data_IF_466597909733
#
_entry.id   IF_466597909733
#
_cell.length_a   1.000
_cell.length_b   1.000
_cell.length_c   1.000
_cell.angle_alpha   90.00
_cell.angle_beta   90.00
_cell.angle_gamma   90.00
#
_symmetry.space_group_name_H-M   'P 1'
#
loop_
_entity.id
_entity.type
_entity.pdbx_description
1 polymer ?
#
# COMPACT_ATOMS: atom_id res chain seq x y z
N UNK A 1 40.62 -18.00 13.53
CA UNK A 1 39.23 -18.62 14.06
C UNK A 1 38.14 -18.35 13.04
N UNK A 2 37.81 -17.70 11.84
CA UNK A 2 36.44 -19.01 11.16
C UNK A 2 34.98 -18.06 11.26
N UNK A 3 35.53 -17.04 10.17
CA UNK A 3 34.60 -17.51 9.12
C UNK A 3 33.46 -18.33 9.37
N UNK A 4 32.60 -17.91 10.50
CA UNK A 4 31.18 -18.76 10.44
C UNK A 4 30.50 -17.53 10.62
N UNK A 5 29.47 -17.60 9.27
CA UNK A 5 27.96 -16.50 10.17
C UNK A 5 27.83 -15.49 8.82
N UNK A 6 27.79 -15.19 7.70
CA UNK A 6 27.46 -14.05 6.86
C UNK A 6 25.61 -14.30 6.15
N UNK A 7 25.43 -15.89 7.00
CA UNK A 7 23.45 -15.69 6.62
C UNK A 7 22.93 -15.74 8.12
N UNK A 8 23.82 -16.18 9.38
CA UNK A 8 22.45 -15.59 10.79
C UNK A 8 22.76 -14.06 10.82
N UNK A 9 23.65 -13.55 10.58
CA UNK A 9 24.15 -11.91 10.60
C UNK A 9 22.87 -10.99 9.94
N UNK A 10 22.30 -11.41 8.62
CA UNK A 10 21.73 -10.82 7.93
C UNK A 10 20.26 -11.19 8.22
N UNK A 11 20.28 -12.21 8.48
CA UNK A 11 18.68 -12.61 9.36
C UNK A 11 18.66 -12.00 10.44
N UNK A 12 19.53 -12.16 11.62
CA UNK A 12 19.44 -11.47 12.68
C UNK A 12 19.26 -9.86 12.37
N UNK A 13 19.63 -9.46 11.60
CA UNK A 13 19.34 -7.63 11.25
C UNK A 13 18.17 -7.51 10.87
N UNK A 14 17.68 -8.47 9.89
CA UNK A 14 15.90 -8.51 9.90
C UNK A 14 14.92 -8.88 10.58
N UNK A 15 15.33 -10.07 11.70
CA UNK A 15 14.81 -10.04 12.51
C UNK A 15 14.16 -8.99 13.76
N UNK A 16 15.72 -8.26 14.22
CA UNK A 16 15.69 -7.45 14.75
C UNK A 16 14.85 -5.83 13.85
N UNK A 17 15.07 -5.72 13.26
CA UNK A 17 14.53 -4.62 12.50
C UNK A 17 12.38 -5.02 12.40
N UNK A 18 12.45 -6.01 12.33
CA UNK A 18 10.71 -6.55 12.33
C UNK A 18 10.57 -5.85 13.78
N UNK A 19 11.46 -6.90 14.50
CA UNK A 19 11.23 -6.48 16.20
C UNK A 19 11.27 -5.26 16.56
N UNK A 20 11.95 -4.48 16.33
CA UNK A 20 11.69 -3.22 17.05
C UNK A 20 10.88 -2.04 15.64
N UNK A 21 10.25 -2.08 14.91
CA UNK A 21 9.23 -1.53 14.21
C UNK A 21 8.00 -1.98 14.54
N UNK A 22 7.80 -3.94 15.09
CA UNK A 22 6.40 -3.94 15.57
C UNK A 22 6.07 -3.60 17.44
N UNK A 23 7.45 -3.71 17.89
CA UNK A 23 7.58 -2.88 19.65
C UNK A 23 7.31 -1.08 19.29
N UNK A 24 7.61 -0.92 18.43
CA UNK A 24 7.09 0.72 18.32
C UNK A 24 5.36 0.96 17.97
N UNK A 25 5.09 0.59 17.48
CA UNK A 25 3.58 -0.27 17.32
C UNK A 25 2.98 -0.30 18.31
N UNK A 26 3.26 -1.16 19.43
CA UNK A 26 3.05 -1.52 20.38
C UNK A 26 2.92 -0.72 21.09
N UNK A 27 4.41 0.06 21.12
CA UNK A 27 4.46 1.45 22.56
C UNK A 27 3.56 2.72 22.21
N UNK A 28 3.53 2.76 20.93
CA UNK A 28 2.71 3.84 20.68
C UNK A 28 1.74 4.39 21.70
N UNK A 29 1.47 6.18 22.02
CA UNK A 29 0.69 6.20 23.16
C UNK A 29 -1.14 6.10 22.24
N UNK A 30 -1.04 5.87 20.94
CA UNK A 30 -2.59 6.33 20.14
C UNK A 30 -2.57 4.56 19.32
N UNK A 31 -2.07 3.51 20.07
CA UNK A 31 -2.71 2.32 18.95
C UNK A 31 -3.78 1.86 18.70
N UNK A 32 -4.67 1.63 19.23
CA UNK A 32 -6.26 1.48 19.04
C UNK A 32 -6.32 2.95 18.10
N UNK A 33 -6.53 3.79 18.32
CA UNK A 33 -6.71 4.82 17.42
C UNK A 33 -6.08 4.37 15.72
N UNK A 34 -5.26 4.25 15.94
CA UNK A 34 -4.51 3.46 14.69
C UNK A 34 -4.94 2.03 13.77
N UNK A 35 -5.40 1.28 14.77
CA UNK A 35 -6.15 0.27 14.40
C UNK A 35 -7.15 0.27 13.59
N UNK A 36 -8.06 0.98 14.73
CA UNK A 36 -9.44 1.99 14.01
C UNK A 36 -9.25 2.37 12.49
N UNK A 37 -8.45 3.22 12.64
CA UNK A 37 -8.37 4.37 11.36
C UNK A 37 -7.73 2.95 10.50
N UNK A 38 -7.25 2.56 10.37
CA UNK A 38 -6.66 0.86 9.46
C UNK A 38 -7.71 0.34 9.10
N UNK A 39 -8.42 -0.32 9.73
CA UNK A 39 -9.56 -1.15 9.83
C UNK A 39 -11.15 0.12 9.18
N UNK A 40 -11.10 1.24 9.13
CA UNK A 40 -11.94 2.09 8.59
C UNK A 40 -11.33 1.83 7.16
N UNK A 41 -10.28 2.67 6.54
CA UNK A 41 -9.55 2.66 5.50
C UNK A 41 -9.45 1.34 4.37
N UNK A 42 -9.74 -0.11 5.60
CA UNK A 42 -10.00 -1.32 4.66
C UNK A 42 -11.32 -1.09 4.26
N UNK A 43 -12.11 -1.15 5.33
CA UNK A 43 -13.74 -0.75 4.90
C UNK A 43 -13.76 -0.09 3.65
N UNK A 44 -13.07 1.50 3.43
CA UNK A 44 -13.64 2.33 2.58
C UNK A 44 -12.91 1.88 1.25
N UNK A 45 -12.00 0.91 1.52
CA UNK A 45 -11.41 0.20 0.36
C UNK A 45 -12.62 -0.66 -0.17
N UNK A 46 -12.87 -1.56 0.45
CA UNK A 46 -13.45 -2.43 -0.12
C UNK A 46 -15.09 -2.24 -0.35
N UNK A 47 -15.39 -1.01 0.17
CA UNK A 47 -16.59 -0.30 -0.24
C UNK A 47 -16.46 0.32 -1.60
N UNK A 48 -15.12 0.99 -2.29
CA UNK A 48 -14.73 1.33 -3.26
C UNK A 48 -14.77 0.03 -4.63
N UNK A 49 -14.32 -1.23 -3.80
CA UNK A 49 -14.84 -2.05 -5.09
C UNK A 49 -16.22 -2.72 -4.87
N UNK A 50 -17.05 -2.57 -4.21
CA UNK A 50 -18.45 -2.64 -4.08
C UNK A 50 -19.03 -1.66 -4.88
N UNK A 51 -18.60 -0.50 -4.86
CA UNK A 51 -19.47 0.50 -5.00
C UNK A 51 -19.23 0.61 -6.63
N UNK A 52 -17.90 0.25 -7.04
CA UNK A 52 -17.44 -0.17 -8.85
C UNK A 52 -18.35 -1.13 -9.09
N UNK A 53 -18.99 -2.60 -8.34
CA UNK A 53 -19.84 -3.58 -9.09
C UNK A 53 -21.06 -3.20 -9.11
N UNK A 54 -21.37 -1.93 -8.72
CA UNK A 54 -22.45 -1.30 -8.77
C UNK A 54 -22.26 -0.48 -10.25
N UNK A 55 -21.29 0.36 -10.30
CA UNK A 55 -21.44 1.02 -11.75
C UNK A 55 -21.01 0.72 -12.95
N UNK A 56 -20.49 -0.84 -12.66
CA UNK A 56 -20.66 -1.77 -14.10
C UNK A 56 -21.68 -2.41 -14.37
N UNK A 57 -22.58 -2.44 -13.10
CA UNK A 57 -23.49 -3.10 -13.30
C UNK A 57 -23.49 -4.54 -12.82
N UNK A 58 -22.62 -5.33 -12.41
CA UNK A 58 -22.12 -5.95 -11.57
C UNK A 58 -22.90 -6.38 -10.51
N UNK A 59 -24.19 -7.75 -10.67
CA UNK A 59 -24.58 -8.10 -9.28
C UNK A 59 -23.59 -9.30 -8.57
N UNK A 60 -22.15 -8.28 -7.73
CA UNK A 60 -21.42 -9.10 -6.54
C UNK A 60 -21.71 -8.65 -5.32
N UNK A 61 -22.01 -9.36 -4.42
CA UNK A 61 -21.94 -8.82 -3.13
C UNK A 61 -20.73 -8.75 -2.44
N UNK A 62 -20.58 -8.12 -1.11
CA UNK A 62 -19.53 -7.99 -0.43
C UNK A 62 -18.53 -8.82 -0.23
N UNK A 63 -18.25 -10.28 -0.08
CA UNK A 63 -17.57 -10.90 -0.41
C UNK A 63 -16.45 -11.08 -1.56
N UNK A 64 -16.89 -10.84 -3.01
CA UNK A 64 -16.32 -10.59 -4.04
C UNK A 64 -15.53 -9.37 -3.79
N UNK A 65 -15.87 -8.59 -3.30
CA UNK A 65 -15.40 -6.88 -2.65
C UNK A 65 -14.10 -7.29 -2.05
N UNK A 66 -14.27 -7.94 -0.74
CA UNK A 66 -13.12 -8.32 -0.25
C UNK A 66 -11.84 -9.10 -0.34
N UNK A 67 -12.69 -10.09 -1.48
CA UNK A 67 -11.60 -10.98 -1.97
C UNK A 67 -10.46 -9.94 -2.93
N UNK A 68 -11.19 -8.69 -4.01
CA UNK A 68 -10.87 -7.74 -4.62
C UNK A 68 -9.61 -7.21 -3.79
N UNK A 69 -10.48 -7.03 -2.52
CA UNK A 69 -9.57 -5.84 -1.27
C UNK A 69 -7.92 -7.30 -1.34
N UNK A 70 -8.60 -7.69 -0.57
CA UNK A 70 -7.07 -8.97 -0.14
C UNK A 70 -6.16 -8.75 -1.50
N UNK A 71 -6.74 -9.37 -2.66
CA UNK A 71 -5.66 -10.04 -3.69
C UNK A 71 -5.13 -8.27 -4.19
N UNK A 72 -5.89 -7.76 -4.48
CA UNK A 72 -5.10 -5.87 -4.61
C UNK A 72 -4.30 -5.73 -3.25
N UNK A 73 -4.39 -5.71 -2.47
CA UNK A 73 -3.46 -5.65 -1.02
C UNK A 73 -2.01 -6.52 -1.48
N UNK A 74 -2.53 -7.68 -1.72
CA UNK A 74 -0.99 -8.15 -1.79
C UNK A 74 -0.27 -7.98 -3.46
N UNK A 75 -1.24 -7.79 -4.23
CA UNK A 75 -0.40 -7.52 -5.36
C UNK A 75 0.18 -5.87 -5.38
N UNK A 76 -0.18 -4.95 -4.87
CA UNK A 76 0.59 -3.63 -4.77
C UNK A 76 2.03 -4.25 -3.44
N UNK A 77 1.84 -5.27 -2.69
CA UNK A 77 2.97 -5.66 -1.80
C UNK A 77 4.07 -5.85 -2.84
N UNK A 78 3.92 -6.39 -3.99
CA UNK A 78 4.94 -7.04 -5.13
C UNK A 78 5.91 -5.89 -5.72
N UNK A 79 6.98 -5.77 -5.14
CA UNK A 79 7.85 -4.56 -5.68
C UNK A 79 7.64 -4.82 -7.62
N UNK A 80 7.19 -3.69 -7.65
CA UNK A 80 6.32 -3.27 -9.35
C UNK A 80 7.02 -2.16 -9.65
N UNK A 81 6.73 -1.66 -10.89
CA UNK A 81 6.46 -0.30 -11.94
C UNK A 81 6.20 0.89 -10.83
N UNK A 82 6.27 1.86 -10.85
CA UNK A 82 5.55 2.94 -10.49
C UNK A 82 4.09 3.35 -10.33
N UNK A 83 3.87 3.06 -9.16
CA UNK A 83 1.59 2.65 -9.20
C UNK A 83 1.38 1.51 -9.77
N UNK A 84 2.21 0.21 -9.31
CA UNK A 84 1.49 -1.25 -9.24
C UNK A 84 0.72 -1.54 -10.40
N UNK A 85 1.17 -1.01 -11.91
CA UNK A 85 0.88 -1.30 -13.18
C UNK A 85 0.92 -2.47 -13.53
N UNK A 86 0.03 -3.45 -14.03
CA UNK A 86 0.39 -4.98 -13.99
C UNK A 86 -0.03 -5.73 -13.25
N UNK A 87 0.46 -5.49 -11.88
CA UNK A 87 0.15 -6.68 -11.02
C UNK A 87 -0.64 -6.50 -10.52
N UNK A 88 -1.60 -4.95 -10.06
CA UNK A 88 -2.86 -4.71 -9.27
C UNK A 88 -3.80 -5.21 -10.41
N UNK A 89 -3.88 -5.05 -12.04
CA UNK A 89 -4.60 -5.55 -13.05
C UNK A 89 -5.14 -6.93 -13.05
N UNK A 90 -3.49 -7.48 -13.09
CA UNK A 90 -3.48 -9.41 -13.03
C UNK A 90 -4.65 -9.97 -11.87
N UNK A 91 -4.14 -9.12 -10.49
CA UNK A 91 -5.17 -9.79 -9.82
C UNK A 91 -6.34 -9.13 -9.37
N UNK A 92 -6.91 -8.11 -10.06
CA UNK A 92 -8.63 -8.17 -10.15
C UNK A 92 -8.91 -8.45 -11.39
N UNK A 93 -8.48 -8.69 -12.25
CA UNK A 93 -8.49 -9.24 -13.18
C UNK A 93 -8.86 -11.28 -12.98
N UNK A 94 -8.44 -11.42 -12.64
CA UNK A 94 -8.20 -13.01 -12.17
C UNK A 94 -9.03 -13.28 -11.11
N UNK A 95 -9.24 -12.07 -9.93
CA UNK A 95 -10.21 -12.72 -8.94
C UNK A 95 -11.96 -11.92 -9.26
N UNK A 96 -11.98 -11.62 -10.66
CA UNK A 96 -13.08 -11.15 -11.45
C UNK A 96 -13.38 -12.59 -12.29
N UNK A 97 -12.50 -12.93 -12.51
CA UNK A 97 -12.67 -14.35 -13.72
C UNK A 97 -13.01 -15.38 -12.98
N UNK A 98 -12.97 -15.95 -11.56
CA UNK A 98 -13.06 -17.02 -10.62
C UNK A 98 -14.57 -16.44 -10.21
N UNK A 99 -15.40 -15.38 -10.45
CA UNK A 99 -16.42 -15.01 -10.29
C UNK A 99 -17.16 -15.47 -11.93
N UNK A 100 -16.88 -15.64 -12.80
CA UNK A 100 -17.11 -15.73 -14.16
C UNK A 100 -17.49 -14.35 -14.99
N UNK A 101 -16.23 -13.49 -14.41
CA UNK A 101 -16.70 -12.49 -14.99
C UNK A 101 -16.09 -12.18 -16.30
N UNK A 102 -15.98 -12.22 -17.80
CA UNK A 102 -15.52 -11.96 -18.77
C UNK A 102 -14.12 -10.74 -18.64
N UNK A 103 -12.83 -11.55 -19.30
CA UNK A 103 -11.67 -11.54 -19.13
C UNK A 103 -11.35 -9.94 -19.21
N UNK A 104 -12.10 -9.61 -20.58
CA UNK A 104 -11.81 -8.24 -21.18
C UNK A 104 -12.61 -7.16 -20.28
N UNK A 105 -14.27 -7.40 -19.83
CA UNK A 105 -14.88 -6.43 -18.69
C UNK A 105 -14.24 -6.36 -17.54
N UNK A 106 -13.31 -7.74 -17.19
CA UNK A 106 -12.82 -8.06 -15.44
C UNK A 106 -11.86 -6.94 -15.93
N UNK A 107 -11.14 -6.61 -16.85
CA UNK A 107 -10.09 -5.39 -17.11
C UNK A 107 -10.58 -4.44 -17.34
N UNK A 108 -11.46 -3.91 -17.77
CA UNK A 108 -12.09 -2.30 -18.17
C UNK A 108 -12.07 -2.00 -16.83
N UNK A 109 -12.80 -3.07 -16.03
CA UNK A 109 -13.28 -2.66 -14.40
C UNK A 109 -11.93 -1.89 -13.76
N UNK A 110 -11.32 -3.03 -13.53
CA UNK A 110 -9.86 -3.09 -13.19
C UNK A 110 -9.16 -1.54 -13.57
N UNK A 111 -8.75 -1.40 -14.75
CA UNK A 111 -8.23 0.37 -15.26
C UNK A 111 -8.97 0.97 -14.58
N UNK A 112 -10.37 0.94 -14.96
CA UNK A 112 -11.39 2.28 -14.16
C UNK A 112 -11.02 2.38 -13.06
N UNK A 113 -10.83 1.75 -12.23
CA UNK A 113 -10.57 1.59 -10.41
C UNK A 113 -9.90 2.30 -10.32
N UNK A 114 -8.43 1.73 -11.25
CA UNK A 114 -7.18 1.65 -10.50
C UNK A 114 -6.93 3.38 -10.96
N UNK A 115 -7.44 4.23 -12.43
CA UNK A 115 -7.09 5.12 -12.52
C UNK A 115 -7.69 6.20 -12.05
N UNK A 116 -9.19 5.68 -11.06
CA UNK A 116 -9.87 6.67 -10.70
C UNK A 116 -9.10 6.63 -9.04
N UNK A 117 -8.33 5.78 -8.45
CA UNK A 117 -7.72 5.61 -7.40
C UNK A 117 -6.74 6.18 -7.59
N UNK A 118 -5.80 5.86 -8.19
CA UNK A 118 -4.45 6.71 -8.72
C UNK A 118 -4.17 7.86 -9.11
N UNK A 119 -4.80 8.01 -9.78
CA UNK A 119 -4.52 9.86 -10.39
C UNK A 119 -5.61 10.80 -9.11
N UNK A 120 -6.35 10.51 -8.35
CA UNK A 120 -7.00 11.27 -7.71
C UNK A 120 -6.45 11.52 -6.15
N UNK A 121 -5.76 9.97 -6.06
CA UNK A 121 -5.13 9.95 -4.95
C UNK A 121 -3.83 11.12 -5.27
N UNK A 122 -2.87 10.64 -6.41
CA UNK A 122 -1.85 11.54 -6.86
C UNK A 122 -1.92 12.98 -7.29
N UNK A 123 -2.87 13.34 -7.64
CA UNK A 123 -3.43 15.10 -7.79
C UNK A 123 -3.39 15.48 -6.26
N UNK A 124 -3.84 14.81 -5.72
CA UNK A 124 -4.51 15.30 -4.12
C UNK A 124 -2.97 15.31 -3.51
N UNK A 125 -2.11 14.65 -3.41
CA UNK A 125 -0.69 14.32 -3.17
C UNK A 125 0.04 15.75 -3.95
N UNK A 126 0.03 15.84 -4.83
CA UNK A 126 0.26 16.88 -5.68
C UNK A 126 -0.04 18.07 -5.36
N UNK A 127 -1.45 18.26 -5.27
CA UNK A 127 -1.69 19.80 -4.74
C UNK A 127 -1.27 19.85 -3.61
N UNK A 128 -1.49 19.19 -2.81
CA UNK A 128 -0.80 19.40 -1.11
C UNK A 128 1.04 20.01 -1.04
N UNK A 129 1.48 19.00 -2.04
CA UNK A 129 2.91 19.01 -2.10
C UNK A 129 3.42 20.83 -2.78
N UNK A 130 2.70 20.52 -3.78
CA UNK A 130 2.56 22.43 -4.50
C UNK A 130 2.49 23.55 -3.14
N UNK A 131 1.99 23.32 -2.09
CA UNK A 131 0.92 24.00 -1.27
C UNK A 131 1.65 24.21 0.00
N UNK A 132 2.80 23.40 0.52
CA UNK A 132 3.08 23.07 1.71
C UNK A 132 4.79 23.84 1.09
N UNK A 133 5.17 23.87 0.06
CA UNK A 133 6.65 24.70 -0.27
C UNK A 133 7.75 23.79 0.36
N UNK A 134 7.39 22.61 0.58
CA UNK A 134 8.46 21.37 1.22
C UNK A 134 9.81 21.10 0.12
N UNK A 135 10.52 22.05 0.17
CA UNK A 135 11.54 21.96 -0.75
C UNK A 135 12.27 20.85 -0.22
N UNK A 136 12.17 19.96 -1.16
CA UNK A 136 13.42 18.80 -0.88
C UNK A 136 14.59 19.20 -0.36
N UNK A 137 14.84 20.09 -0.89
CA UNK A 137 16.56 20.47 -0.24
C UNK A 137 16.31 20.81 1.09
N UNK A 138 15.74 21.32 1.81
CA UNK A 138 15.31 21.40 2.97
C UNK A 138 15.39 20.34 4.26
N UNK A 139 14.46 18.92 3.64
CA UNK A 139 14.83 18.00 4.24
C UNK A 139 15.98 17.79 4.12
N UNK A 140 16.66 17.75 2.77
CA UNK A 140 18.22 17.17 2.94
C UNK A 140 19.25 17.82 4.06
N UNK A 141 18.98 19.09 3.99
CA UNK A 141 20.04 20.21 4.35
C UNK A 141 20.01 19.45 5.84
N UNK A 142 18.40 19.35 6.66
CA UNK A 142 18.42 18.67 8.10
C UNK A 142 18.89 17.36 8.71
N UNK A 143 18.80 16.66 7.73
CA UNK A 143 19.80 15.18 7.45
C UNK A 143 20.93 15.30 7.47
N UNK A 144 21.81 16.13 6.69
CA UNK A 144 22.98 16.69 6.65
C UNK A 144 23.81 16.74 7.99
N UNK A 145 23.01 17.82 8.51
CA UNK A 145 23.04 18.79 9.76
C UNK A 145 23.30 17.81 11.20
N UNK A 146 21.54 16.70 11.25
CA UNK A 146 21.67 16.00 12.40
C UNK A 146 23.13 14.94 12.37
N UNK A 147 23.31 14.27 10.87
CA UNK A 147 24.80 14.04 10.75
C UNK A 147 26.29 14.13 10.65
N UNK A 148 26.07 15.49 11.02
CA UNK A 148 27.57 16.59 11.51
C UNK A 148 27.40 16.54 13.17
N UNK A 149 26.72 16.65 13.48
CA UNK A 149 26.57 16.99 15.06
C UNK A 149 27.42 15.52 15.61
N UNK A 150 28.47 15.73 16.76
CA UNK A 150 29.39 15.02 17.07
C UNK A 150 28.27 14.25 17.93
N UNK A 151 28.34 12.75 18.23
CA UNK A 151 27.98 11.63 18.76
C UNK A 151 28.48 12.49 20.35
N UNK A 152 26.63 12.86 20.88
CA UNK A 152 26.80 13.14 22.11
C UNK A 152 25.85 12.07 22.77
#
# INVERSE_FOLDING_TARGET
TRYIDTKKGRLWHIIRHLHSGLCVVFDMKYRLYVLVLSLVLWAIYGAVFWAGFKMFGMELGGLPAAVLLATSSFAVSVPSVPGYVGTYHVAIVQSLMMYGIEKSFAFTYAVVLHLVGFISLTLLGFIFYLQTHLSVTSVTKESDTIKKLPNT
#
